data_IF_955133336173
#
_entry.id   IF_955133336173
#
_cell.length_a   1.000
_cell.length_b   1.000
_cell.length_c   1.000
_cell.angle_alpha   90.00
_cell.angle_beta   90.00
_cell.angle_gamma   90.00
#
_symmetry.space_group_name_H-M   'P 1'
#
loop_
_entity.id
_entity.type
_entity.pdbx_description
1 polymer ?
#
# COMPACT_ATOMS: atom_id res chain seq x y z
N UNK A 1 45.26 52.25 3.69
CA UNK A 1 44.29 52.13 4.60
C UNK A 1 43.71 50.72 4.41
N UNK A 2 43.82 49.37 4.81
CA UNK A 2 43.10 48.09 4.31
C UNK A 2 41.62 47.53 5.56
N UNK A 3 40.52 47.98 4.75
CA UNK A 3 39.34 47.64 5.42
C UNK A 3 39.24 46.06 5.50
N UNK A 4 39.68 45.59 7.26
CA UNK A 4 39.85 44.08 7.30
C UNK A 4 38.21 43.65 7.34
N UNK A 5 37.41 42.97 6.67
CA UNK A 5 35.85 42.43 6.57
C UNK A 5 36.26 41.40 7.81
N UNK A 6 35.35 41.80 8.59
CA UNK A 6 35.67 40.41 9.85
C UNK A 6 34.23 39.43 8.90
N UNK A 7 34.88 38.50 8.66
CA UNK A 7 33.61 37.51 8.09
C UNK A 7 33.09 36.68 9.78
N UNK A 8 31.88 37.17 9.66
CA UNK A 8 30.92 36.75 10.78
C UNK A 8 30.78 35.06 10.47
N UNK A 9 31.00 34.34 12.14
CA UNK A 9 30.88 32.65 12.09
C UNK A 9 29.60 32.48 12.29
N UNK A 10 29.07 33.08 11.55
CA UNK A 10 27.43 32.31 12.35
C UNK A 10 26.73 31.88 11.25
N UNK A 11 27.25 31.38 10.14
CA UNK A 11 26.55 30.87 9.31
C UNK A 11 26.90 29.01 9.42
N UNK A 12 27.57 28.47 10.27
CA UNK A 12 27.67 27.18 10.64
C UNK A 12 26.51 26.67 11.23
N UNK A 13 26.30 26.97 12.25
CA UNK A 13 25.44 26.71 13.02
C UNK A 13 23.80 26.95 12.69
N UNK A 14 23.40 27.61 12.10
CA UNK A 14 21.83 27.60 11.08
C UNK A 14 21.78 26.33 10.21
N UNK A 15 23.51 25.91 9.21
CA UNK A 15 23.20 25.15 8.59
C UNK A 15 22.87 23.83 9.48
N UNK A 16 23.71 23.53 9.90
CA UNK A 16 23.46 22.30 11.03
C UNK A 16 22.03 21.95 11.42
N UNK A 17 21.61 23.06 12.33
CA UNK A 17 20.39 22.95 12.92
C UNK A 17 18.80 22.61 11.95
N UNK A 18 19.19 23.23 10.43
CA UNK A 18 18.09 23.18 9.55
C UNK A 18 18.37 21.56 9.16
N UNK A 19 19.90 21.02 9.03
CA UNK A 19 20.20 19.47 8.23
C UNK A 19 19.54 18.73 9.77
N UNK A 20 19.26 18.69 10.67
CA UNK A 20 18.99 17.99 12.02
C UNK A 20 17.47 17.86 12.32
N UNK A 21 16.97 19.41 11.92
CA UNK A 21 15.39 18.92 11.42
C UNK A 21 15.15 18.47 10.52
N UNK A 22 15.40 18.52 9.28
CA UNK A 22 14.97 17.43 8.53
C UNK A 22 15.39 15.98 8.11
N UNK A 23 16.01 16.34 9.09
CA UNK A 23 16.09 14.63 9.16
C UNK A 23 15.16 13.77 10.41
N UNK A 24 14.83 14.67 11.51
CA UNK A 24 14.19 14.21 12.14
C UNK A 24 12.65 14.20 11.81
N UNK A 25 12.20 15.66 10.54
CA UNK A 25 10.64 15.05 10.14
C UNK A 25 10.78 14.36 9.08
N UNK A 26 11.99 13.92 8.55
CA UNK A 26 12.06 12.60 7.38
C UNK A 26 11.68 11.34 8.18
N UNK A 27 12.35 10.72 9.92
CA UNK A 27 12.50 9.64 10.25
C UNK A 27 10.33 9.78 10.71
N UNK A 28 10.21 10.68 11.09
CA UNK A 28 8.95 10.80 11.79
C UNK A 28 7.63 10.27 10.50
N UNK A 29 8.16 10.97 9.44
CA UNK A 29 7.43 10.71 8.55
C UNK A 29 7.51 9.37 7.83
N UNK A 30 8.27 8.86 7.83
CA UNK A 30 8.97 7.37 7.18
C UNK A 30 7.84 6.20 8.44
N UNK A 31 7.76 6.64 9.83
CA UNK A 31 7.32 5.61 10.46
C UNK A 31 5.29 5.94 10.48
N UNK A 32 5.05 7.04 10.57
CA UNK A 32 3.63 7.19 10.50
C UNK A 32 3.32 7.06 8.92
N UNK A 33 3.56 6.84 7.86
CA UNK A 33 3.24 6.14 6.61
C UNK A 33 3.29 4.45 6.61
N UNK A 34 4.29 4.67 7.15
CA UNK A 34 4.57 2.54 7.84
C UNK A 34 3.72 2.00 8.55
N UNK A 35 3.56 2.80 9.57
CA UNK A 35 3.17 2.09 10.27
C UNK A 35 1.06 3.01 10.02
N UNK A 36 0.69 4.16 9.24
CA UNK A 36 -0.57 4.03 8.72
C UNK A 36 -0.64 2.65 7.75
N UNK A 37 0.53 2.51 6.42
CA UNK A 37 -0.03 1.28 5.63
C UNK A 37 -0.42 0.16 6.58
N UNK A 38 0.71 -0.45 7.55
CA UNK A 38 0.96 -1.74 7.75
C UNK A 38 -0.86 -1.72 9.30
N UNK A 39 -1.19 -0.85 9.31
CA UNK A 39 -2.29 -0.73 10.49
C UNK A 39 -3.83 -0.76 9.26
N UNK A 40 -3.80 -0.07 8.24
CA UNK A 40 -5.02 -0.28 7.76
C UNK A 40 -5.04 -1.48 6.55
N UNK A 41 -4.21 -2.05 5.93
CA UNK A 41 -4.08 -2.99 5.27
C UNK A 41 -4.08 -4.76 6.19
N UNK A 42 -3.79 -4.47 7.30
CA UNK A 42 -3.52 -5.30 8.38
C UNK A 42 -5.21 -5.36 9.18
N UNK A 43 -5.86 -4.52 9.44
CA UNK A 43 -7.27 -4.42 9.79
C UNK A 43 -8.06 -4.77 9.00
N UNK A 44 -7.76 -4.04 7.73
CA UNK A 44 -8.87 -4.28 6.98
C UNK A 44 -9.02 -5.47 6.45
N UNK A 45 -7.85 -5.94 6.13
CA UNK A 45 -8.18 -7.61 5.62
C UNK A 45 -8.38 -8.75 6.52
N UNK A 46 -7.67 -8.53 7.88
CA UNK A 46 -8.17 -9.25 9.02
C UNK A 46 -9.53 -9.21 8.94
N UNK A 47 -10.23 -8.32 9.48
CA UNK A 47 -11.90 -8.24 9.69
C UNK A 47 -12.75 -8.52 8.66
N UNK A 48 -12.21 -8.08 7.11
CA UNK A 48 -13.14 -8.98 5.93
C UNK A 48 -12.59 -10.27 5.67
N UNK A 49 -11.53 -10.73 5.64
CA UNK A 49 -11.37 -12.66 5.92
C UNK A 49 -11.77 -13.16 7.06
N UNK A 50 -11.94 -12.55 8.26
CA UNK A 50 -12.58 -12.99 9.65
C UNK A 50 -14.15 -12.80 9.31
N UNK A 51 -14.42 -12.16 8.53
CA UNK A 51 -16.24 -12.13 8.35
C UNK A 51 -16.59 -13.05 7.63
N UNK A 52 -15.85 -13.13 5.95
CA UNK A 52 -16.27 -14.05 4.98
C UNK A 52 -15.92 -15.66 5.71
N UNK A 53 -14.86 -15.91 6.54
CA UNK A 53 -14.52 -17.49 6.81
C UNK A 53 -14.65 -17.36 7.73
N UNK A 54 -15.18 -17.14 9.19
CA UNK A 54 -15.51 -17.45 10.38
C UNK A 54 -16.87 -17.00 10.66
N UNK A 55 -17.03 -15.29 10.96
CA UNK A 55 -18.45 -15.04 11.15
C UNK A 55 -19.64 -15.67 10.10
N UNK A 56 -19.52 -15.37 9.05
CA UNK A 56 -20.63 -16.09 8.03
C UNK A 56 -20.19 -17.68 7.84
N UNK A 57 -18.95 -18.39 7.99
CA UNK A 57 -19.10 -19.75 7.90
C UNK A 57 -18.93 -19.99 6.67
N UNK A 58 -17.97 -19.14 5.73
CA UNK A 58 -18.40 -19.30 4.31
C UNK A 58 -19.35 -19.00 3.41
N UNK A 59 -20.94 -18.61 4.41
CA UNK A 59 -22.20 -18.19 4.12
C UNK A 59 -22.19 -17.10 3.31
N UNK A 60 -22.80 -16.70 2.02
CA UNK A 60 -22.56 -15.46 1.81
C UNK A 60 -24.37 -15.16 2.27
N UNK A 61 -24.04 -13.76 2.85
CA UNK A 61 -25.31 -12.83 3.29
C UNK A 61 -26.39 -13.30 2.41
N UNK A 62 -27.78 -13.55 2.39
CA UNK A 62 -28.98 -13.28 2.15
C UNK A 62 -29.41 -12.63 1.48
N UNK A 63 -28.90 -11.36 1.81
CA UNK A 63 -29.20 -9.74 1.00
C UNK A 63 -28.35 -9.71 -0.09
N UNK A 64 -26.76 -10.20 -0.09
CA UNK A 64 -25.40 -10.02 -1.25
C UNK A 64 -26.12 -11.30 -2.15
N UNK A 65 -26.62 -12.76 -1.68
CA UNK A 65 -26.40 -13.59 -2.72
C UNK A 65 -27.31 -13.41 -3.49
N UNK A 66 -28.49 -12.20 -2.95
CA UNK A 66 -29.81 -11.95 -3.61
C UNK A 66 -29.38 -11.75 -5.14
N UNK A 67 -28.53 -10.54 -4.75
CA UNK A 67 -28.02 -9.38 -6.29
C UNK A 67 -27.32 -10.41 -7.06
N UNK A 68 -26.86 -11.39 -6.78
CA UNK A 68 -26.40 -12.77 -7.40
C UNK A 68 -27.46 -13.49 -8.73
N UNK A 69 -28.47 -13.57 -8.21
CA UNK A 69 -29.45 -14.39 -8.50
C UNK A 69 -29.63 -13.85 -10.02
N UNK A 70 -29.58 -14.86 -11.41
CA UNK A 70 -29.79 -15.13 -12.43
C UNK A 70 -28.38 -15.21 -13.02
N UNK A 71 -27.40 -15.07 -12.38
CA UNK A 71 -25.85 -14.34 -12.84
C UNK A 71 -25.55 -15.68 -12.77
N UNK A 72 -24.57 -16.01 -14.20
CA UNK A 72 -23.22 -17.04 -14.18
C UNK A 72 -22.81 -17.45 -12.60
N UNK A 73 -22.25 -16.23 -11.82
CA UNK A 73 -22.12 -16.78 -10.46
C UNK A 73 -22.59 -17.82 -9.32
N UNK A 74 -23.85 -17.52 -9.73
CA UNK A 74 -25.20 -18.13 -8.78
C UNK A 74 -24.84 -19.57 -9.53
N UNK A 75 -24.27 -19.71 -10.44
CA UNK A 75 -24.26 -21.43 -10.70
C UNK A 75 -23.14 -22.01 -10.74
N UNK A 76 -22.45 -21.45 -10.93
CA UNK A 76 -20.75 -21.62 -11.10
C UNK A 76 -19.89 -20.78 -10.69
N UNK A 77 -18.74 -20.40 -9.79
CA UNK A 77 -18.59 -21.62 -8.50
C UNK A 77 -20.06 -21.83 -7.71
N UNK A 78 -20.49 -20.97 -7.62
CA UNK A 78 -21.60 -20.72 -6.86
C UNK A 78 -21.17 -19.21 -5.34
N UNK A 79 -22.32 -19.07 -5.08
CA UNK A 79 -22.11 -17.29 -4.26
C UNK A 79 -21.65 -17.71 -3.28
N UNK A 80 -21.73 -19.02 -2.42
CA UNK A 80 -20.87 -19.39 -1.38
C UNK A 80 -19.41 -19.10 -1.50
N UNK A 81 -18.93 -20.22 -2.40
CA UNK A 81 -17.69 -20.88 -3.07
C UNK A 81 -17.16 -19.68 -3.31
N UNK A 82 -17.82 -18.73 -4.04
CA UNK A 82 -17.06 -17.53 -4.33
C UNK A 82 -17.06 -16.61 -3.41
N UNK A 83 -17.75 -16.75 -1.97
CA UNK A 83 -17.86 -15.76 -1.00
C UNK A 83 -16.83 -16.51 -0.05
N UNK A 84 -15.97 -17.36 0.13
CA UNK A 84 -15.08 -18.17 0.53
C UNK A 84 -13.37 -17.73 -0.20
N UNK A 85 -13.73 -17.79 -1.57
CA UNK A 85 -12.84 -17.40 -2.57
C UNK A 85 -12.31 -16.37 -2.52
N UNK A 86 -13.06 -15.53 -2.26
CA UNK A 86 -12.82 -13.61 -1.72
C UNK A 86 -12.29 -13.58 -0.40
N UNK A 87 -12.84 -14.36 0.22
CA UNK A 87 -12.61 -14.17 1.68
C UNK A 87 -10.66 -14.95 2.10
N UNK A 88 -10.54 -15.88 1.01
CA UNK A 88 -9.44 -16.76 1.08
C UNK A 88 -8.00 -15.82 0.65
N UNK A 89 -8.13 -14.97 -0.64
CA UNK A 89 -8.22 -13.59 -1.33
C UNK A 89 -7.48 -12.82 0.06
N UNK A 90 -8.47 -12.36 0.37
CA UNK A 90 -8.29 -11.69 1.94
C UNK A 90 -7.47 -12.08 3.09
N UNK A 91 -7.63 -13.15 3.43
CA UNK A 91 -6.59 -13.93 4.26
C UNK A 91 -5.01 -14.08 3.68
N UNK A 92 -4.68 -14.26 2.33
CA UNK A 92 -4.07 -14.17 1.68
C UNK A 92 -3.34 -12.58 1.96
N UNK A 93 -3.54 -11.45 1.27
CA UNK A 93 -3.38 -10.56 1.76
C UNK A 93 -2.56 -10.08 3.72
N UNK A 94 -3.59 -10.95 4.16
CA UNK A 94 -3.18 -10.17 5.56
C UNK A 94 -2.21 -11.50 6.10
N UNK A 95 -1.90 -12.44 5.52
CA UNK A 95 -1.13 -13.24 5.83
C UNK A 95 0.36 -12.62 5.43
N UNK A 96 0.57 -11.99 4.05
CA UNK A 96 1.87 -11.14 3.66
C UNK A 96 1.96 -10.24 4.38
N UNK A 97 0.72 -9.23 4.63
CA UNK A 97 1.03 -8.29 5.58
C UNK A 97 1.91 -8.52 6.93
N UNK A 98 1.34 -9.46 7.22
CA UNK A 98 2.04 -9.96 9.05
C UNK A 98 3.03 -10.37 8.79
N UNK A 99 3.57 -11.25 7.84
CA UNK A 99 5.04 -11.92 7.75
C UNK A 99 5.68 -10.91 7.04
N UNK A 100 5.65 -9.62 6.64
CA UNK A 100 6.16 -8.62 5.83
C UNK A 100 6.52 -7.57 7.44
N UNK A 101 5.59 -7.43 8.06
CA UNK A 101 6.17 -7.16 9.55
C UNK A 101 6.83 -7.85 10.53
N UNK A 102 7.07 -9.37 10.92
CA UNK A 102 7.76 -10.88 11.09
C UNK A 102 9.07 -10.20 10.55
N UNK A 103 9.09 -9.96 9.45
CA UNK A 103 10.38 -10.04 8.79
C UNK A 103 10.93 -8.79 8.88
N UNK A 104 10.28 -7.82 9.67
CA UNK A 104 11.01 -6.46 9.78
C UNK A 104 11.05 -5.44 8.54
N UNK A 105 9.95 -5.59 7.58
CA UNK A 105 10.27 -4.83 6.38
C UNK A 105 9.71 -3.72 6.45
N UNK A 106 9.30 -3.09 7.92
CA UNK A 106 8.79 -1.76 8.30
C UNK A 106 10.11 -0.78 8.58
N UNK A 107 11.30 -1.64 8.57
CA UNK A 107 12.72 -1.10 9.16
C UNK A 107 12.84 -0.42 7.48
N UNK A 108 13.47 0.91 7.70
CA UNK A 108 13.95 1.90 6.92
C UNK A 108 15.47 1.34 6.45
N UNK A 109 15.85 0.16 6.84
CA UNK A 109 17.06 -0.56 6.29
C UNK A 109 16.68 -1.46 5.38
N UNK A 110 15.63 -2.08 5.61
CA UNK A 110 15.31 -3.63 4.97
C UNK A 110 14.31 -3.18 3.55
N UNK A 111 14.33 -4.30 2.93
CA UNK A 111 14.06 -4.08 1.39
C UNK A 111 12.36 -4.45 2.20
N UNK A 112 11.04 -4.33 1.36
CA UNK A 112 10.00 -4.45 1.25
C UNK A 112 9.27 -5.54 0.46
N UNK A 113 10.13 -6.63 -0.11
CA UNK A 113 9.52 -7.67 -1.47
C UNK A 113 7.67 -8.38 -0.60
N UNK A 114 7.93 -8.45 0.77
CA UNK A 114 6.52 -9.13 0.83
C UNK A 114 5.63 -7.98 1.08
N UNK A 115 5.70 -7.22 1.54
CA UNK A 115 4.99 -5.83 1.80
C UNK A 115 4.52 -5.39 0.30
N UNK A 116 5.14 -5.28 -0.77
CA UNK A 116 4.51 -4.72 -2.08
C UNK A 116 3.91 -6.41 -2.58
N UNK A 117 4.72 -7.17 -2.43
CA UNK A 117 3.72 -8.71 -3.14
C UNK A 117 2.07 -8.58 -2.59
N UNK A 118 2.29 -8.28 -1.01
CA UNK A 118 0.46 -8.40 -0.31
C UNK A 118 -0.09 -6.95 -1.11
N UNK A 119 0.46 -5.94 -0.84
CA UNK A 119 0.05 -4.76 -2.13
C UNK A 119 -0.31 -4.63 -3.53
N UNK A 120 0.21 -5.36 -3.94
CA UNK A 120 -0.06 -6.12 -5.09
C UNK A 120 -1.38 -7.30 -5.49
N UNK A 121 -1.50 -7.93 -4.07
CA UNK A 121 -2.23 -8.80 -4.06
C UNK A 121 -3.86 -8.26 -4.13
N UNK A 122 -3.33 -7.08 -2.91
CA UNK A 122 -4.56 -6.22 -2.70
C UNK A 122 -5.31 -5.41 -3.55
N UNK A 123 -4.58 -5.29 -4.41
CA UNK A 123 -5.29 -4.47 -5.88
C UNK A 123 -5.83 -5.66 -6.64
N UNK A 124 -5.24 -7.18 -6.67
CA UNK A 124 -5.96 -8.13 -7.77
C UNK A 124 -7.56 -8.40 -7.02
N UNK A 125 -7.43 -8.19 -5.20
CA UNK A 125 -8.20 -8.83 -4.61
C UNK A 125 -9.73 -7.58 -4.68
N UNK A 126 -9.14 -6.48 -4.73
CA UNK A 126 -10.32 -5.44 -4.85
C UNK A 126 -10.67 -5.59 -6.61
N UNK A 127 -9.95 -6.10 -7.38
CA UNK A 127 -10.47 -6.09 -9.09
C UNK A 127 -11.42 -7.23 -8.93
N UNK A 128 -10.90 -8.78 -8.58
CA UNK A 128 -11.97 -9.64 -8.60
C UNK A 128 -13.45 -9.43 -7.95
N UNK A 129 -13.24 -8.34 -6.56
CA UNK A 129 -14.96 -7.88 -6.06
C UNK A 129 -15.57 -7.05 -7.00
N UNK A 130 -14.87 -5.68 -7.56
CA UNK A 130 -15.39 -4.98 -8.60
C UNK A 130 -16.00 -5.72 -9.70
N UNK A 131 -15.18 -6.88 -9.80
CA UNK A 131 -15.84 -7.30 -11.56
C UNK A 131 -16.72 -7.94 -11.15
N UNK A 132 -16.77 -8.62 -9.50
CA UNK A 132 -18.36 -9.57 -9.35
C UNK A 132 -19.45 -8.38 -9.13
N UNK A 133 -19.01 -7.30 -8.42
CA UNK A 133 -20.18 -6.05 -8.21
C UNK A 133 -20.56 -5.44 -9.58
N UNK A 134 -19.83 -5.58 -10.53
CA UNK A 134 -20.33 -5.06 -12.39
C UNK A 134 -21.24 -5.82 -12.86
N UNK A 135 -20.81 -7.29 -12.31
CA UNK A 135 -22.08 -8.59 -12.76
C UNK A 135 -23.15 -8.64 -12.42
N UNK A 136 -23.66 -7.89 -11.03
CA UNK A 136 -24.86 -7.28 -10.57
C UNK A 136 -25.29 -5.94 -10.80
N UNK A 137 -24.72 -5.34 -11.48
CA UNK A 137 -24.94 -4.02 -11.92
C UNK A 137 -24.96 -3.39 -10.50
N UNK A 138 -24.11 -3.27 -10.03
CA UNK A 138 -23.90 -2.46 -8.46
C UNK A 138 -22.56 -1.56 -8.63
N UNK A 139 -23.01 -0.37 -9.40
CA UNK A 139 -21.86 0.63 -9.89
C UNK A 139 -21.20 1.75 -9.17
N UNK A 140 -22.07 1.84 -8.14
CA UNK A 140 -21.54 2.47 -6.47
C UNK A 140 -20.57 1.98 -5.57
N UNK A 141 -20.90 0.57 -5.50
CA UNK A 141 -19.98 -0.25 -5.02
C UNK A 141 -18.25 -0.58 -5.96
N UNK A 142 -18.91 -0.76 -7.08
CA UNK A 142 -17.71 -0.43 -8.14
C UNK A 142 -16.86 0.76 -8.06
N UNK A 143 -17.36 1.91 -7.86
CA UNK A 143 -16.89 3.03 -7.88
C UNK A 143 -16.20 3.02 -6.23
N UNK A 144 -16.39 2.90 -5.85
CA UNK A 144 -15.87 3.13 -4.14
C UNK A 144 -14.73 1.45 -4.22
N UNK A 145 -14.84 0.59 -4.73
CA UNK A 145 -13.78 -0.47 -4.78
C UNK A 145 -12.44 0.41 -6.01
N UNK A 146 -13.19 0.99 -6.77
CA UNK A 146 -12.29 1.74 -8.03
C UNK A 146 -10.86 2.97 -7.08
N UNK A 147 -11.36 3.33 -5.78
CA UNK A 147 -10.56 4.20 -4.99
C UNK A 147 -9.75 3.57 -4.08
N UNK A 148 -10.67 2.24 -3.45
CA UNK A 148 -9.40 1.45 -2.82
C UNK A 148 -8.35 0.88 -3.93
N UNK A 149 -8.18 0.33 -5.00
CA UNK A 149 -7.68 -0.30 -5.75
C UNK A 149 -6.72 1.72 -6.39
N UNK A 150 -7.25 2.22 -6.79
CA UNK A 150 -6.47 3.80 -7.48
C UNK A 150 -5.50 4.26 -5.75
N UNK A 151 -6.39 4.05 -4.61
CA UNK A 151 -5.30 4.55 -3.11
C UNK A 151 -3.98 3.30 -3.02
N UNK A 152 -4.28 1.84 -3.41
CA UNK A 152 -3.51 0.99 -2.98
C UNK A 152 -2.13 1.27 -4.12
N UNK A 153 -2.49 1.56 -5.07
CA UNK A 153 -1.78 2.02 -6.16
C UNK A 153 -0.92 3.03 -6.07
N UNK A 154 -1.24 4.02 -5.55
CA UNK A 154 -0.24 5.33 -4.87
C UNK A 154 0.13 4.75 -3.43
N UNK A 155 -0.33 3.89 -2.87
CA UNK A 155 0.45 3.68 -1.49
C UNK A 155 1.84 2.68 -2.23
N UNK A 156 1.56 1.62 -3.13
CA UNK A 156 3.07 0.82 -3.91
C UNK A 156 3.79 1.74 -4.44
N UNK A 157 3.76 2.94 -5.15
CA UNK A 157 4.33 3.74 -5.83
C UNK A 157 5.47 4.55 -4.56
N UNK A 158 4.32 4.71 -2.87
CA UNK A 158 4.92 5.24 -2.04
C UNK A 158 6.16 4.43 -1.45
N UNK A 159 5.98 3.35 -1.35
CA UNK A 159 6.63 2.02 -0.24
C UNK A 159 7.88 2.16 -1.62
N UNK A 160 7.53 2.12 -3.25
CA UNK A 160 8.93 1.91 -3.67
C UNK A 160 9.61 3.43 -3.74
N UNK A 161 9.18 4.45 -3.29
CA UNK A 161 9.65 5.84 -3.01
C UNK A 161 10.49 5.68 -1.69
N UNK A 162 10.22 5.01 -0.53
CA UNK A 162 10.74 5.02 0.40
C UNK A 162 11.99 4.13 0.87
N UNK A 163 13.11 4.41 2.24
CA UNK A 163 14.34 3.56 2.05
C UNK A 163 14.07 2.36 2.15
N UNK A 164 15.02 1.36 1.47
CA UNK A 164 15.83 1.60 0.59
C UNK A 164 16.23 1.83 -0.94
N UNK A 165 14.88 1.87 -1.41
CA UNK A 165 14.82 1.38 -3.14
C UNK A 165 15.14 3.12 -3.58
N UNK A 166 15.01 4.06 -3.03
CA UNK A 166 15.50 5.82 -3.13
C UNK A 166 16.50 5.62 -3.78
N UNK A 167 17.58 4.84 -3.57
CA UNK A 167 19.02 4.97 -4.05
C UNK A 167 19.03 4.29 -5.18
N UNK A 168 18.28 3.61 -5.85
CA UNK A 168 18.30 2.68 -7.05
C UNK A 168 17.84 3.40 -8.42
N UNK A 169 18.96 3.78 -9.24
CA UNK A 169 19.49 3.50 -10.65
C UNK A 169 18.08 4.37 -11.63
N UNK A 170 17.10 4.73 -11.31
CA UNK A 170 16.18 5.27 -12.55
C UNK A 170 16.69 6.87 -12.64
N UNK A 171 17.51 7.48 -11.16
CA UNK A 171 17.54 9.06 -11.62
C UNK A 171 19.42 9.11 -11.80
N UNK A 172 19.77 8.19 -11.29
CA UNK A 172 21.72 7.88 -11.66
C UNK A 172 21.74 7.73 -13.29
N UNK A 173 20.22 7.14 -13.55
CA UNK A 173 20.77 6.86 -15.45
C UNK A 173 20.36 8.48 -16.33
N UNK A 174 19.38 9.16 -15.22
CA UNK A 174 18.91 10.43 -15.93
C UNK A 174 20.23 12.00 -15.94
N UNK A 175 20.80 11.28 -14.71
CA UNK A 175 21.75 12.30 -14.38
C UNK A 175 23.57 11.72 -15.36
N UNK A 176 23.55 10.91 -15.60
CA UNK A 176 24.61 10.48 -16.52
C UNK A 176 25.01 10.95 -17.73
N UNK A 177 23.24 11.09 -18.73
CA UNK A 177 23.03 11.38 -19.95
C UNK A 177 23.29 13.00 -20.23
N UNK A 178 23.28 13.81 -18.99
CA UNK A 178 23.18 15.21 -18.76
C UNK A 178 24.69 15.10 -18.64
N UNK A 179 25.43 14.43 -17.86
CA UNK A 179 27.38 14.95 -18.04
C UNK A 179 27.98 14.21 -19.35
N UNK A 180 27.25 13.71 -20.03
CA UNK A 180 27.95 13.01 -21.30
C UNK A 180 28.01 14.09 -22.56
N UNK A 181 26.76 15.48 -22.23
CA UNK A 181 26.27 16.08 -23.16
C UNK A 181 27.28 17.68 -23.16
N UNK A 182 27.83 17.68 -21.91
CA UNK A 182 28.69 18.93 -21.74
C UNK A 182 30.34 18.61 -22.10
#
# INVERSE_FOLDING_TARGET
MATNVAHHPLSHTAKRDRVQLGSLADTVSYWLISAGIYLTFGTLFYYASKEKLIDDSGTMPAALAKGYHGTFLASFPGTNTSWVLVGLLEALVFVAIAASVLRGEFLPTRRKPILLSGLGLSMFTFAIIAWGENITAQFSTVAELFQYLAGTAVLIVLVMLMPPYRKTQWLSGLVRHEQEQE
#
